data_IF_063020031742
#
_entry.id   IF_063020031742
#
_cell.length_a   1.000
_cell.length_b   1.000
_cell.length_c   1.000
_cell.angle_alpha   90.00
_cell.angle_beta   90.00
_cell.angle_gamma   90.00
#
_symmetry.space_group_name_H-M   'P 1'
#
loop_
_entity.id
_entity.type
_entity.pdbx_description
1 polymer ?
#
# COMPACT_ATOMS: atom_id res chain seq x y z
N UNK A 1 26.63 13.86 -8.77
CA UNK A 1 24.81 13.52 -9.41
C UNK A 1 24.83 12.02 -8.97
N UNK A 2 23.35 12.10 -8.74
CA UNK A 2 23.34 10.44 -8.05
C UNK A 2 22.93 9.53 -9.52
N UNK A 3 24.07 8.98 -9.92
CA UNK A 3 24.30 7.68 -11.08
C UNK A 3 24.13 6.41 -10.42
N UNK A 4 23.48 5.50 -11.37
CA UNK A 4 24.04 3.81 -10.82
C UNK A 4 24.98 3.57 -10.48
N UNK A 5 26.24 4.33 -11.21
CA UNK A 5 27.67 3.36 -10.90
C UNK A 5 28.09 4.20 -9.24
N UNK A 6 27.35 5.30 -8.84
CA UNK A 6 28.01 6.29 -7.25
C UNK A 6 27.10 5.48 -6.39
N UNK A 7 25.89 4.91 -7.11
CA UNK A 7 25.29 4.05 -5.97
C UNK A 7 25.99 3.26 -5.69
N UNK A 8 26.15 2.33 -7.13
CA UNK A 8 26.28 0.44 -6.77
C UNK A 8 27.62 1.23 -6.05
N UNK A 9 28.75 1.55 -6.23
CA UNK A 9 29.90 1.80 -5.54
C UNK A 9 29.79 1.90 -4.07
N UNK A 10 28.91 2.98 -3.95
CA UNK A 10 28.40 2.84 -2.11
C UNK A 10 28.21 2.19 -1.29
N UNK A 11 26.95 1.27 -2.10
CA UNK A 11 26.48 -0.09 -2.26
C UNK A 11 27.46 -1.26 -1.21
N UNK A 12 28.30 -0.97 -2.43
CA UNK A 12 29.23 -2.14 -2.70
C UNK A 12 30.50 -1.75 -1.26
N UNK A 13 31.39 -0.02 -1.04
CA UNK A 13 31.64 0.63 0.11
C UNK A 13 30.79 -0.32 1.25
N UNK A 14 29.98 -0.15 1.46
CA UNK A 14 28.81 -0.12 2.92
C UNK A 14 28.90 -1.74 3.38
N UNK A 15 29.04 -2.45 2.08
CA UNK A 15 28.80 -4.01 2.35
C UNK A 15 29.99 -4.39 3.16
N UNK A 16 31.03 -3.98 2.11
CA UNK A 16 32.48 -4.39 2.48
C UNK A 16 32.94 -4.23 4.20
N UNK A 17 32.59 -2.33 4.15
CA UNK A 17 33.15 -2.10 5.84
C UNK A 17 32.18 -2.78 6.87
N UNK A 18 30.92 -3.18 6.50
CA UNK A 18 30.16 -4.00 7.27
C UNK A 18 30.37 -5.52 7.50
N UNK A 19 30.94 -6.43 6.60
CA UNK A 19 31.57 -7.93 6.80
C UNK A 19 30.06 -8.08 5.98
N UNK A 20 29.57 -7.58 5.05
CA UNK A 20 28.26 -8.53 3.98
C UNK A 20 29.18 -9.13 3.13
N UNK A 21 29.14 -10.16 2.57
CA UNK A 21 28.85 -10.87 1.06
C UNK A 21 29.41 -10.07 0.04
N UNK A 22 30.44 -10.19 -0.57
CA UNK A 22 30.72 -9.78 -1.93
C UNK A 22 29.78 -10.28 -2.82
N UNK A 23 28.21 -9.83 -3.17
CA UNK A 23 27.57 -10.65 -4.15
C UNK A 23 27.64 -9.50 -5.33
N UNK A 24 27.28 -9.92 -6.20
CA UNK A 24 27.24 -8.83 -7.59
C UNK A 24 25.41 -8.95 -7.77
N UNK A 25 25.71 -7.83 -7.87
CA UNK A 25 24.07 -7.02 -8.23
C UNK A 25 24.25 -5.79 -9.02
N UNK A 26 22.95 -5.51 -9.87
CA UNK A 26 22.80 -4.59 -10.85
C UNK A 26 21.37 -3.72 -10.83
N UNK A 27 22.03 -2.22 -10.82
CA UNK A 27 21.09 -1.39 -10.74
C UNK A 27 20.93 -1.06 -12.21
N UNK A 28 19.76 -1.12 -12.63
CA UNK A 28 18.72 -0.71 -13.82
C UNK A 28 18.99 0.93 -13.89
N UNK A 29 18.43 1.42 -12.79
CA UNK A 29 18.03 3.00 -13.00
C UNK A 29 18.09 3.11 -11.69
N UNK A 30 18.09 4.21 -11.57
CA UNK A 30 18.00 5.81 -10.07
C UNK A 30 17.08 6.95 -10.57
N UNK A 31 16.42 6.80 -9.01
CA UNK A 31 15.55 8.01 -9.54
C UNK A 31 15.78 9.33 -8.06
N UNK A 32 15.84 10.09 -8.48
CA UNK A 32 15.86 11.42 -7.02
C UNK A 32 14.79 12.06 -7.49
N UNK A 33 14.25 11.81 -6.62
CA UNK A 33 12.83 12.83 -6.10
C UNK A 33 13.29 13.98 -5.32
N UNK A 34 13.18 15.05 -5.54
CA UNK A 34 13.78 15.76 -5.21
C UNK A 34 13.19 16.54 -3.89
N UNK A 35 11.73 16.57 -4.17
CA UNK A 35 10.54 17.10 -3.51
C UNK A 35 10.10 16.69 -2.18
N UNK A 36 10.08 15.24 -2.44
CA UNK A 36 9.97 14.43 -1.09
C UNK A 36 11.76 13.80 -0.65
N UNK A 37 12.78 14.34 -0.97
CA UNK A 37 13.95 13.97 -0.81
C UNK A 37 13.86 12.25 -0.73
N UNK A 38 13.38 11.89 -1.11
CA UNK A 38 13.62 9.92 -1.77
C UNK A 38 14.57 9.61 -2.64
N UNK A 39 15.39 8.64 -2.55
CA UNK A 39 16.30 7.71 -3.96
C UNK A 39 15.23 7.03 -3.86
N UNK A 40 14.83 6.37 -5.13
CA UNK A 40 14.16 5.36 -6.01
C UNK A 40 15.29 4.23 -6.69
N UNK A 41 16.12 3.04 -5.84
CA UNK A 41 16.49 2.38 -6.55
C UNK A 41 16.15 1.28 -7.52
N UNK A 42 16.34 1.39 -8.78
CA UNK A 42 15.68 -0.09 -9.65
C UNK A 42 16.52 -0.96 -10.22
N UNK A 43 16.40 -2.25 -9.13
CA UNK A 43 17.31 -3.61 -9.07
C UNK A 43 16.94 -4.02 -10.65
N UNK A 44 17.35 -4.84 -10.75
CA UNK A 44 16.90 -5.60 -12.41
C UNK A 44 16.30 -6.73 -12.10
N UNK A 45 16.33 -8.04 -11.04
CA UNK A 45 15.80 -8.58 -10.38
C UNK A 45 15.08 -8.71 -8.84
N UNK A 46 14.73 -9.67 -8.00
CA UNK A 46 14.40 -9.72 -6.45
C UNK A 46 16.05 -9.93 -5.97
N UNK A 47 16.99 -10.77 -6.72
CA UNK A 47 18.10 -11.44 -5.83
C UNK A 47 18.71 -9.74 -5.87
N UNK A 48 18.84 -9.01 -6.95
CA UNK A 48 19.37 -7.78 -6.86
C UNK A 48 18.99 -6.79 -6.43
N UNK A 49 17.57 -6.89 -5.37
CA UNK A 49 17.04 -5.96 -4.64
C UNK A 49 17.43 -6.11 -3.86
N UNK A 50 17.33 -7.58 -3.47
CA UNK A 50 17.74 -8.13 -1.94
C UNK A 50 19.18 -8.00 -1.63
N UNK A 51 20.47 -8.15 -2.51
CA UNK A 51 21.82 -7.80 -2.17
C UNK A 51 22.00 -6.63 -2.18
N UNK A 52 21.35 -5.25 -2.81
CA UNK A 52 21.20 -3.41 -2.72
C UNK A 52 20.44 -3.39 -0.92
N UNK A 53 19.51 -4.27 -0.13
CA UNK A 53 19.03 -4.08 0.79
C UNK A 53 20.10 -4.62 1.95
N UNK A 54 20.25 -5.91 1.36
CA UNK A 54 21.17 -6.61 2.44
C UNK A 54 20.28 -7.15 3.52
N UNK A 55 19.86 -6.71 4.45
CA UNK A 55 19.13 -6.70 5.51
C UNK A 55 18.27 -5.70 5.90
N UNK A 56 17.92 -4.68 5.31
CA UNK A 56 17.65 -3.51 5.76
C UNK A 56 18.64 -2.38 5.81
N UNK A 57 19.96 -2.95 6.36
CA UNK A 57 21.24 -2.02 7.33
C UNK A 57 21.83 -1.29 6.14
N UNK A 58 21.96 -2.29 4.84
CA UNK A 58 22.57 -1.04 3.82
C UNK A 58 22.15 -0.51 2.86
N UNK A 59 20.74 -0.25 3.04
CA UNK A 59 20.13 1.01 2.65
C UNK A 59 20.11 2.36 3.58
N UNK A 60 19.68 1.56 4.85
CA UNK A 60 19.42 2.36 6.30
C UNK A 60 21.41 2.99 6.35
N UNK A 61 22.46 2.61 6.15
CA UNK A 61 23.06 3.02 5.77
C UNK A 61 23.78 3.93 4.51
N UNK A 62 23.19 4.08 3.22
CA UNK A 62 23.32 4.69 2.41
C UNK A 62 22.31 5.63 2.52
N UNK A 63 21.47 5.28 3.25
CA UNK A 63 20.54 6.89 3.45
C UNK A 63 21.05 7.82 4.36
N UNK A 64 21.82 7.21 5.35
CA UNK A 64 22.58 7.85 6.42
C UNK A 64 23.80 8.59 5.34
N UNK A 65 24.14 8.46 4.48
CA UNK A 65 25.78 8.29 4.27
C UNK A 65 25.29 9.65 3.04
N UNK A 66 24.24 9.43 2.43
CA UNK A 66 23.46 10.46 1.20
C UNK A 66 22.64 11.38 2.31
N UNK A 67 22.58 11.54 3.27
CA UNK A 67 21.90 12.67 4.02
C UNK A 67 20.14 12.74 3.24
N UNK A 68 19.47 11.68 2.79
CA UNK A 68 18.33 11.63 1.86
C UNK A 68 17.50 11.32 2.97
N UNK A 69 16.22 11.51 2.93
CA UNK A 69 14.99 11.28 3.58
C UNK A 69 14.63 9.99 3.95
N UNK A 70 14.20 9.13 2.99
CA UNK A 70 14.41 8.13 2.30
C UNK A 70 15.22 6.85 1.13
N UNK A 71 15.47 6.01 1.30
CA UNK A 71 15.82 5.43 0.26
C UNK A 71 15.09 3.77 -0.06
N UNK A 72 14.63 3.60 -1.00
CA UNK A 72 13.59 2.59 -1.52
C UNK A 72 14.01 1.95 -2.60
N UNK A 73 13.90 0.44 -2.37
CA UNK A 73 14.64 -0.39 -3.61
C UNK A 73 13.52 -1.11 -4.57
N UNK A 74 13.28 -1.11 -5.51
CA UNK A 74 11.86 -2.09 -6.35
C UNK A 74 13.48 -2.60 -7.33
N UNK A 75 12.63 -3.70 -7.43
CA UNK A 75 12.82 -4.99 -8.66
C UNK A 75 12.19 -4.51 -9.85
N UNK A 76 12.88 -4.19 -11.28
CA UNK A 76 12.03 -4.14 -11.63
C UNK A 76 10.77 -4.84 -12.83
N UNK A 77 10.85 -6.06 -12.13
CA UNK A 77 9.57 -7.01 -12.36
C UNK A 77 8.20 -6.36 -11.41
N UNK A 78 8.88 -6.28 -10.17
CA UNK A 78 7.54 -5.49 -9.19
C UNK A 78 6.79 -4.25 -9.86
N UNK A 79 7.71 -3.45 -10.73
CA UNK A 79 7.05 -2.54 -11.49
C UNK A 79 6.02 -2.51 -12.58
N UNK A 80 6.86 -3.61 -12.94
CA UNK A 80 6.19 -4.05 -14.44
C UNK A 80 5.10 -4.93 -14.43
N UNK A 81 4.46 -5.22 -12.83
CA UNK A 81 3.19 -6.27 -12.48
C UNK A 81 2.50 -4.85 -11.99
N UNK A 82 2.67 -4.37 -11.53
CA UNK A 82 2.12 -2.98 -10.58
C UNK A 82 1.71 -2.24 -12.40
N UNK A 83 2.61 -1.44 -13.10
CA UNK A 83 1.89 -1.33 -14.85
C UNK A 83 0.81 -1.95 -15.42
N UNK A 84 1.18 -3.48 -15.52
CA UNK A 84 -0.10 -4.38 -16.07
C UNK A 84 -1.42 -4.26 -15.06
N UNK A 85 -0.82 -4.21 -14.00
CA UNK A 85 -2.36 -4.13 -12.90
C UNK A 85 -2.82 -2.72 -13.14
N UNK A 86 -2.24 -1.56 -13.07
CA UNK A 86 -2.71 -0.86 -13.18
C UNK A 86 -3.89 -0.42 -14.12
N UNK A 87 -3.40 -0.90 -15.72
CA UNK A 87 -3.30 -0.49 -16.81
C UNK A 87 -5.20 -1.16 -17.40
N UNK A 88 -4.88 -2.87 -16.59
CA UNK A 88 -6.45 -3.59 -16.47
C UNK A 88 -7.15 -2.81 -15.59
N UNK A 89 -6.53 -2.34 -14.46
CA UNK A 89 -7.60 -1.67 -13.96
C UNK A 89 -8.14 0.05 -14.42
N UNK A 90 -7.69 0.54 -15.43
CA UNK A 90 -8.18 1.70 -16.55
C UNK A 90 -9.21 0.85 -17.07
N UNK A 91 -9.26 0.02 -17.71
CA UNK A 91 -10.14 -0.38 -18.97
C UNK A 91 -11.14 -0.97 -17.71
N UNK A 92 -11.16 -1.31 -16.78
CA UNK A 92 -12.51 -2.18 -15.81
C UNK A 92 -13.20 -0.95 -15.07
N UNK A 93 -12.56 0.43 -14.90
CA UNK A 93 -13.63 1.43 -14.48
C UNK A 93 -13.98 2.36 -15.40
N UNK A 94 -13.79 2.23 -17.02
CA UNK A 94 -14.29 2.89 -18.44
C UNK A 94 -15.83 2.97 -18.05
N UNK A 95 -16.63 4.19 -18.09
CA UNK A 95 -17.71 4.01 -17.92
C UNK A 95 -18.51 3.70 -17.06
N UNK A 96 -17.64 3.10 -15.87
CA UNK A 96 -18.17 3.12 -14.85
C UNK A 96 -18.29 4.53 -13.55
N UNK A 97 -18.95 4.93 -12.76
CA UNK A 97 -18.70 5.92 -11.38
C UNK A 97 -17.73 6.22 -10.99
N UNK A 98 -16.65 5.19 -11.12
CA UNK A 98 -15.13 5.09 -10.74
C UNK A 98 -14.28 5.94 -11.95
N UNK A 99 -14.67 6.57 -12.70
CA UNK A 99 -14.20 6.86 -13.78
C UNK A 99 -12.92 7.89 -13.78
N UNK A 100 -14.03 8.39 -12.55
CA UNK A 100 -13.21 9.45 -11.66
C UNK A 100 -11.44 9.49 -10.83
N UNK A 101 -11.31 8.18 -10.97
CA UNK A 101 -9.84 7.12 -10.27
C UNK A 101 -9.23 7.52 -11.47
N UNK A 102 -9.52 8.07 -12.69
CA UNK A 102 -8.35 7.50 -14.26
C UNK A 102 -7.41 8.16 -14.31
N UNK A 103 -7.32 9.40 -13.74
CA UNK A 103 -6.27 10.68 -13.63
C UNK A 103 -5.47 9.87 -12.53
N UNK A 104 -5.66 9.28 -11.37
CA UNK A 104 -4.51 8.82 -10.26
C UNK A 104 -4.34 7.43 -10.96
N UNK A 105 -5.23 6.56 -11.75
CA UNK A 105 -4.57 5.42 -11.99
C UNK A 105 -3.02 5.72 -13.32
N UNK A 106 -3.42 6.91 -14.00
CA UNK A 106 -2.34 7.53 -15.04
C UNK A 106 -1.37 8.28 -14.18
N UNK A 107 -1.42 8.44 -13.17
CA UNK A 107 -0.14 8.96 -12.50
C UNK A 107 0.89 7.93 -12.20
N UNK A 108 -0.01 6.92 -11.65
CA UNK A 108 0.49 5.11 -11.74
C UNK A 108 1.29 4.80 -12.12
N UNK A 109 1.05 4.76 -13.56
CA UNK A 109 2.20 4.19 -15.02
C UNK A 109 3.11 5.21 -14.55
N UNK A 110 3.29 6.14 -14.38
CA UNK A 110 4.64 7.06 -13.85
C UNK A 110 5.52 6.61 -12.56
N UNK A 111 4.85 5.89 -11.86
CA UNK A 111 5.34 5.81 -10.19
C UNK A 111 6.72 4.43 -10.78
N UNK A 112 7.97 4.65 -9.74
CA UNK A 112 8.30 5.86 -8.80
C UNK A 112 8.64 7.30 -9.44
N UNK A 113 8.72 8.53 -9.10
CA UNK A 113 7.73 8.56 -7.78
C UNK A 113 6.19 9.09 -7.82
N UNK A 114 5.34 8.74 -6.52
CA UNK A 114 4.17 8.76 -6.97
C UNK A 114 3.94 10.37 -7.18
N UNK A 115 3.19 10.99 -7.95
CA UNK A 115 2.38 12.22 -8.04
C UNK A 115 1.39 12.35 -8.79
N UNK A 116 0.40 12.20 -7.32
CA UNK A 116 -1.28 12.00 -7.78
C UNK A 116 -1.57 13.24 -8.20
N UNK A 117 -2.34 13.91 -9.22
CA UNK A 117 -3.53 15.09 -8.95
C UNK A 117 -4.08 15.19 -7.87
N UNK A 118 -4.36 16.64 -7.74
CA UNK A 118 -5.73 16.83 -6.86
C UNK A 118 -7.00 16.35 -7.57
N UNK A 119 -7.89 15.99 -6.78
CA UNK A 119 -9.29 15.21 -7.50
C UNK A 119 -9.95 15.93 -6.45
N UNK A 120 -10.84 16.39 -6.39
CA UNK A 120 -11.86 17.10 -5.83
C UNK A 120 -13.12 16.98 -5.83
N UNK A 121 -14.61 16.92 -5.15
CA UNK A 121 -15.84 16.57 -5.38
C UNK A 121 -16.41 15.32 -5.96
N UNK A 122 -15.87 14.40 -6.02
CA UNK A 122 -16.43 13.12 -6.41
C UNK A 122 -17.12 12.27 -5.82
N UNK A 123 -17.78 12.81 -4.66
CA UNK A 123 -19.11 12.33 -3.96
C UNK A 123 -18.95 12.00 -2.41
N UNK A 124 -19.55 11.27 -2.14
CA UNK A 124 -19.68 10.39 -0.67
C UNK A 124 -18.99 8.61 -1.15
N UNK A 125 -18.25 8.24 -0.17
CA UNK A 125 -18.42 6.91 -0.16
C UNK A 125 -17.95 6.52 1.50
N UNK A 126 -18.78 5.00 1.28
CA UNK A 126 -18.96 4.39 2.65
C UNK A 126 -17.75 3.84 3.06
N UNK A 127 -16.92 4.33 3.92
CA UNK A 127 -15.31 3.49 4.36
C UNK A 127 -15.13 2.85 5.32
N UNK A 128 -15.05 1.88 5.57
CA UNK A 128 -15.06 0.30 6.74
C UNK A 128 -13.92 0.35 6.92
N UNK A 129 -13.52 0.79 8.43
CA UNK A 129 -12.62 0.69 9.31
C UNK A 129 -12.45 -0.31 9.48
N UNK A 130 -11.03 -1.08 8.74
CA UNK A 130 -10.02 -2.28 8.79
C UNK A 130 -8.83 -2.23 8.98
N UNK A 131 -8.13 -3.14 9.42
CA UNK A 131 -6.72 -3.07 9.91
C UNK A 131 -5.85 -1.87 9.05
N UNK A 132 -5.94 -1.80 7.66
CA UNK A 132 -5.97 -0.28 6.71
C UNK A 132 -6.51 0.83 6.76
N UNK A 133 -7.26 0.67 7.80
CA UNK A 133 -8.40 2.09 8.08
C UNK A 133 -7.73 3.74 7.50
N UNK A 134 -6.65 3.86 8.21
CA UNK A 134 -6.13 4.96 7.88
C UNK A 134 -5.46 5.23 6.34
N UNK A 135 -5.26 4.19 5.34
CA UNK A 135 -5.04 4.49 4.46
C UNK A 135 -6.39 4.13 3.54
N UNK A 136 -7.53 3.61 3.68
CA UNK A 136 -8.45 3.53 3.61
C UNK A 136 -9.43 4.88 3.21
N UNK A 137 -9.42 5.68 4.69
CA UNK A 137 -9.87 7.13 4.54
C UNK A 137 -8.92 8.45 4.00
N UNK A 138 -7.84 8.18 4.03
CA UNK A 138 -6.69 8.57 3.41
C UNK A 138 -6.54 8.73 1.45
N UNK A 139 -6.89 7.87 1.20
CA UNK A 139 -7.66 7.26 -0.55
C UNK A 139 -8.42 8.15 -0.52
N UNK A 140 -10.34 7.96 0.07
CA UNK A 140 -10.97 8.92 -0.01
C UNK A 140 -10.28 9.64 -0.24
N UNK A 141 -10.27 10.30 0.90
CA UNK A 141 -9.88 12.25 0.79
C UNK A 141 -8.92 12.74 -0.34
N UNK A 142 -7.63 11.87 -1.00
CA UNK A 142 -7.09 11.99 -1.64
C UNK A 142 -7.75 11.95 -2.66
N UNK A 143 -8.75 11.13 -3.00
CA UNK A 143 -9.17 11.01 -4.58
C UNK A 143 -10.79 11.81 -4.41
N UNK A 144 -11.08 12.96 -3.40
CA UNK A 144 -11.76 13.71 -3.57
C UNK A 144 -13.50 12.97 -3.39
N UNK A 145 -13.44 12.26 -2.71
CA UNK A 145 -14.20 11.54 -1.60
C UNK A 145 -14.63 12.15 -0.59
N UNK A 146 -15.38 12.03 0.30
CA UNK A 146 -15.86 12.55 1.59
C UNK A 146 -16.35 11.42 2.28
N UNK A 147 -15.33 10.62 3.14
CA UNK A 147 -15.72 9.17 3.62
C UNK A 147 -16.43 9.21 4.64
N UNK A 148 -18.09 8.75 4.69
CA UNK A 148 -18.76 8.33 5.66
C UNK A 148 -18.07 6.67 6.62
N UNK A 149 -17.63 7.16 7.65
CA UNK A 149 -17.39 6.24 8.21
C UNK A 149 -17.72 5.32 9.25
N UNK A 150 -17.76 4.10 8.63
CA UNK A 150 -18.57 2.47 9.86
C UNK A 150 -17.26 1.57 10.35
N UNK A 151 -17.11 1.09 11.03
CA UNK A 151 -16.41 0.27 12.03
C UNK A 151 -16.55 -0.62 12.74
N UNK A 152 -16.19 -1.76 13.27
CA UNK A 152 -16.58 -2.61 14.57
C UNK A 152 -16.24 -1.84 15.38
N UNK A 153 -17.33 -1.78 16.74
CA UNK A 153 -17.69 -1.11 18.02
C UNK A 153 -15.96 -1.55 18.74
N UNK A 154 -15.58 -0.52 18.90
CA UNK A 154 -14.26 -0.54 19.96
C UNK A 154 -12.93 -1.18 19.52
N UNK A 155 -13.21 -0.98 17.71
CA UNK A 155 -12.04 -1.84 16.82
C UNK A 155 -10.66 -0.31 16.89
N UNK A 156 -11.43 0.74 16.83
CA UNK A 156 -10.77 2.03 16.65
C UNK A 156 -11.27 3.12 17.61
N UNK A 157 -10.62 2.92 19.29
CA UNK A 157 -11.33 3.65 19.88
C UNK A 157 -11.16 5.70 20.08
N UNK A 158 -9.91 5.53 19.30
CA UNK A 158 -9.02 7.02 19.07
C UNK A 158 -9.79 7.81 17.74
N UNK A 159 -11.07 7.16 17.14
CA UNK A 159 -11.80 7.83 15.55
C UNK A 159 -12.90 7.76 15.81
N UNK A 160 -13.39 8.75 15.42
CA UNK A 160 -15.11 9.08 15.03
C UNK A 160 -15.65 8.26 14.10
N UNK A 161 -16.23 7.49 13.84
CA UNK A 161 -16.90 6.78 12.98
C UNK A 161 -18.17 6.20 13.78
N UNK A 162 -19.55 5.81 13.32
CA UNK A 162 -20.73 4.71 13.41
C UNK A 162 -20.38 3.52 13.46
N UNK A 163 -20.66 2.87 14.57
CA UNK A 163 -20.47 2.09 15.20
C UNK A 163 -20.88 0.79 15.11
N UNK A 164 -20.73 0.07 14.06
CA UNK A 164 -21.88 -1.26 14.17
C UNK A 164 -21.16 -2.60 14.99
N UNK A 165 -22.37 -3.26 15.28
CA UNK A 165 -22.50 -4.89 15.67
C UNK A 165 -21.02 -5.89 14.59
N UNK A 166 -20.54 -7.18 14.92
CA UNK A 166 -19.41 -7.44 13.97
C UNK A 166 -18.44 -7.86 14.99
N UNK A 167 -18.07 -9.37 14.40
CA UNK A 167 -16.97 -10.14 14.77
C UNK A 167 -15.78 -9.17 14.31
N UNK A 168 -14.43 -9.44 15.65
CA UNK A 168 -12.98 -9.14 15.42
C UNK A 168 -12.61 -9.60 14.16
N UNK A 169 -12.87 -10.74 13.26
CA UNK A 169 -12.29 -10.92 11.91
C UNK A 169 -12.92 -10.33 11.16
N UNK A 170 -14.01 -9.24 11.10
CA UNK A 170 -13.99 -8.07 10.23
C UNK A 170 -13.17 -7.30 9.96
N UNK A 171 -12.36 -6.74 11.12
CA UNK A 171 -11.62 -6.08 11.11
C UNK A 171 -10.48 -6.13 9.63
N UNK A 172 -10.36 -7.65 9.64
CA UNK A 172 -9.39 -8.09 8.46
C UNK A 172 -10.14 -8.72 7.43
N UNK A 173 -11.04 -9.23 7.24
CA UNK A 173 -12.07 -9.46 6.80
C UNK A 173 -13.49 -9.21 6.37
N UNK A 174 -13.85 -7.77 5.85
CA UNK A 174 -14.97 -7.25 5.90
C UNK A 174 -15.99 -8.11 5.25
N UNK A 175 -17.37 -8.07 5.83
CA UNK A 175 -17.98 -8.51 5.17
C UNK A 175 -18.98 -7.54 4.53
N UNK A 176 -19.11 -8.20 3.26
CA UNK A 176 -19.43 -7.51 1.40
C UNK A 176 -20.89 -7.21 2.05
N UNK A 177 -21.72 -8.25 1.87
CA UNK A 177 -23.81 -7.69 2.25
C UNK A 177 -23.71 -7.34 3.23
N UNK A 178 -23.36 -7.11 4.32
CA UNK A 178 -23.90 -5.77 5.73
C UNK A 178 -23.03 -4.98 5.04
N UNK A 179 -21.92 -4.32 4.30
CA UNK A 179 -21.62 -2.99 3.72
C UNK A 179 -22.31 -2.76 2.67
N UNK A 180 -22.81 -3.72 2.08
CA UNK A 180 -23.71 -3.43 0.67
C UNK A 180 -25.27 -3.05 1.14
N UNK A 181 -25.97 -3.17 2.23
CA UNK A 181 -26.52 -2.75 2.80
C UNK A 181 -26.80 -1.52 3.76
N UNK A 182 -25.70 -1.53 4.36
CA UNK A 182 -25.63 -0.03 5.11
C UNK A 182 -25.02 0.84 4.05
N UNK A 183 -24.44 0.67 2.33
CA UNK A 183 -24.36 1.95 1.64
C UNK A 183 -25.39 2.09 1.27
N UNK A 184 -26.37 1.11 0.80
CA UNK A 184 -27.96 0.99 0.46
C UNK A 184 -28.65 2.39 1.06
N UNK A 185 -28.76 1.87 2.58
CA UNK A 185 -29.39 2.41 3.11
C UNK A 185 -28.95 4.64 3.38
N UNK A 186 -27.90 4.56 2.87
CA UNK A 186 -27.51 5.63 3.02
C UNK A 186 -27.05 6.03 1.18
N UNK A 187 -27.74 5.97 0.70
CA UNK A 187 -27.67 5.97 -1.10
C UNK A 187 -26.00 5.82 -1.72
N UNK A 188 -25.37 5.58 -1.16
CA UNK A 188 -24.04 5.21 -1.76
C UNK A 188 -23.41 4.02 -2.39
N UNK A 189 -22.23 4.64 -3.56
CA UNK A 189 -22.64 3.78 -4.66
C UNK A 189 -21.04 3.11 -4.48
N UNK A 190 -20.16 3.54 -3.61
CA UNK A 190 -18.78 3.70 -3.24
C UNK A 190 -18.36 2.97 -1.90
N UNK A 191 -17.90 1.33 -1.61
CA UNK A 191 -17.37 0.96 -0.73
C UNK A 191 -15.94 1.05 -0.78
N UNK A 192 -15.10 1.28 0.26
CA UNK A 192 -13.88 1.51 0.57
C UNK A 192 -13.27 0.97 1.68
N UNK A 193 -12.84 -0.45 1.20
CA UNK A 193 -12.24 -1.42 2.84
C UNK A 193 -10.91 -2.46 1.98
N UNK A 194 -10.31 -3.40 3.28
CA UNK A 194 -9.78 -4.34 3.13
C UNK A 194 -10.26 -5.09 2.26
N UNK A 195 -10.60 -5.74 1.31
CA UNK A 195 -11.71 -6.44 0.68
C UNK A 195 -10.13 -7.54 0.02
N UNK A 196 -10.61 -9.00 -0.02
CA UNK A 196 -9.76 -10.05 -0.66
C UNK A 196 -9.70 -9.97 -1.84
N UNK A 197 -10.08 -8.90 -2.68
CA UNK A 197 -10.11 -8.22 -4.29
C UNK A 197 -9.99 -6.91 -3.96
N UNK A 198 -9.62 -6.68 -5.29
CA UNK A 198 -9.12 -5.27 -5.72
C UNK A 198 -10.39 -4.33 -5.80
N UNK A 199 -11.48 -4.97 -6.68
CA UNK A 199 -12.42 -4.36 -7.47
C UNK A 199 -13.88 -5.40 -7.77
N UNK A 200 -14.42 -4.87 -6.89
CA UNK A 200 -15.90 -5.53 -7.29
C UNK A 200 -17.31 -4.63 -7.38
N UNK A 201 -17.84 -5.20 -8.81
CA UNK A 201 -19.35 -4.39 -8.68
C UNK A 201 -20.24 -5.51 -8.10
N UNK A 202 -21.04 -5.48 -7.25
CA UNK A 202 -22.19 -5.89 -7.10
C UNK A 202 -23.19 -4.95 -7.36
N UNK A 203 -24.62 -5.27 -7.77
CA UNK A 203 -25.42 -4.55 -8.39
C UNK A 203 -24.92 -3.27 -9.33
N UNK A 204 -24.92 -2.09 -7.90
CA UNK A 204 -24.50 -0.63 -8.80
C UNK A 204 -23.55 -0.34 -7.66
N UNK A 205 -23.06 -0.91 -6.70
CA UNK A 205 -22.34 -0.24 -6.08
C UNK A 205 -20.89 -1.33 -5.98
N UNK A 206 -19.86 -0.12 -6.45
CA UNK A 206 -18.37 -0.64 -6.15
C UNK A 206 -17.63 -1.07 -5.02
N UNK A 207 -17.24 -2.18 -4.68
CA UNK A 207 -16.58 -2.67 -3.97
C UNK A 207 -15.15 -2.58 -3.97
N UNK A 208 -14.47 -1.63 -3.30
CA UNK A 208 -12.46 -1.05 -3.56
C UNK A 208 -11.95 -1.62 -2.64
N UNK A 209 -11.03 -2.34 -2.90
CA UNK A 209 -9.49 -2.40 -1.85
C UNK A 209 -8.48 -1.59 -2.61
N UNK A 210 -8.08 -0.04 -2.62
CA UNK A 210 -7.36 0.34 -2.98
C UNK A 210 -5.63 0.28 -3.48
N UNK A 211 -5.43 -0.79 -1.86
CA UNK A 211 -4.22 -1.02 -1.99
C UNK A 211 -3.62 -2.41 -2.98
N UNK A 212 -4.56 -3.08 -3.19
CA UNK A 212 -5.10 -3.86 -4.29
C UNK A 212 -4.50 -3.60 -5.49
N UNK A 213 -6.14 -2.26 -5.76
CA UNK A 213 -6.40 -2.26 -6.69
C UNK A 213 -5.19 -1.37 -7.54
N UNK A 214 -4.51 -0.46 -6.50
CA UNK A 214 -3.29 0.26 -7.09
C UNK A 214 -1.89 -0.57 -6.95
N UNK A 215 -2.11 -1.86 -6.55
CA UNK A 215 -0.81 -2.52 -6.46
C UNK A 215 0.11 -1.83 -5.43
N UNK A 216 -0.33 -1.14 -4.27
CA UNK A 216 0.28 -0.47 -3.29
C UNK A 216 0.68 -1.04 -2.16
N UNK A 217 2.12 -1.65 -1.86
CA UNK A 217 2.17 -2.40 -0.61
C UNK A 217 1.91 -1.90 0.55
N UNK A 218 2.24 -2.30 1.64
CA UNK A 218 1.78 -1.95 3.07
C UNK A 218 2.38 -1.02 3.47
N UNK A 219 3.74 -0.72 3.54
CA UNK A 219 4.77 0.15 3.92
C UNK A 219 4.83 0.83 2.64
N UNK A 220 4.43 1.12 1.52
CA UNK A 220 4.11 2.38 0.78
C UNK A 220 3.01 3.04 0.94
N UNK A 221 1.66 2.49 1.29
CA UNK A 221 0.71 2.88 1.79
C UNK A 221 0.40 4.18 3.47
N UNK A 222 1.80 3.10 4.48
CA UNK A 222 1.75 3.47 5.54
C UNK A 222 2.59 4.77 5.44
N UNK A 223 3.64 4.62 4.41
CA UNK A 223 4.26 6.43 4.54
C UNK A 223 3.29 6.88 3.66
N UNK A 224 2.96 7.02 2.75
CA UNK A 224 1.82 7.92 2.26
C UNK A 224 0.56 8.60 2.82
N UNK A 225 -0.18 7.33 3.43
CA UNK A 225 -1.44 7.87 4.30
C UNK A 225 -1.31 8.01 5.50
N UNK A 226 0.14 6.74 6.55
CA UNK A 226 0.19 6.34 7.67
C UNK A 226 -0.99 5.32 8.10
N UNK A 227 -0.51 4.56 9.03
CA UNK A 227 -0.64 3.68 9.59
C UNK A 227 -1.82 3.66 10.96
N UNK A 228 -2.60 3.34 11.60
CA UNK A 228 -2.81 3.25 12.99
C UNK A 228 -3.67 1.48 13.33
N UNK A 229 -2.94 0.72 13.87
CA UNK A 229 -3.01 -0.56 14.41
C UNK A 229 -5.10 -0.53 15.02
N UNK A 230 -5.47 -1.30 14.56
CA UNK A 230 -7.04 -2.03 15.49
C UNK A 230 -6.47 -2.49 16.64
N UNK A 231 -7.33 -1.97 18.06
CA UNK A 231 -7.27 -2.49 19.36
C UNK A 231 -7.43 -3.96 19.28
N UNK A 232 -8.58 -4.60 18.35
CA UNK A 232 -9.47 -5.16 18.31
C UNK A 232 -9.19 -6.00 16.88
N UNK A 233 -9.03 -7.34 16.79
CA UNK A 233 -9.07 -7.88 15.87
C UNK A 233 -8.83 -9.68 16.40
N UNK A 234 -9.24 -10.57 15.63
CA UNK A 234 -8.40 -12.14 15.27
C UNK A 234 -7.55 -12.54 15.20
N UNK A 235 -6.78 -13.55 16.17
CA UNK A 235 -5.42 -13.37 16.08
C UNK A 235 -4.95 -14.40 14.95
N UNK A 236 -5.94 -14.97 14.87
CA UNK A 236 -5.94 -16.33 13.89
C UNK A 236 -6.06 -15.56 12.21
N UNK A 237 -7.29 -15.17 11.91
CA UNK A 237 -6.96 -14.12 10.95
C UNK A 237 -6.01 -13.48 10.37
N UNK A 238 -5.84 -12.89 11.87
CA UNK A 238 -4.15 -11.93 10.80
C UNK A 238 -3.06 -12.94 10.06
N UNK A 239 -3.04 -13.73 10.66
CA UNK A 239 -2.09 -14.74 9.89
C UNK A 239 -2.92 -15.01 8.64
N UNK A 240 -3.52 -15.47 7.98
CA UNK A 240 -4.32 -15.55 6.87
C UNK A 240 -4.46 -13.97 6.00
N UNK A 241 -4.59 -13.49 6.45
CA UNK A 241 -4.40 -11.65 6.05
C UNK A 241 -3.15 -11.46 5.59
N UNK A 242 -2.32 -11.49 6.82
CA UNK A 242 -1.02 -11.10 6.35
C UNK A 242 -0.29 -12.30 5.15
N UNK A 243 -1.13 -13.76 5.50
CA UNK A 243 -0.79 -14.39 4.16
C UNK A 243 -0.41 -13.74 3.25
N UNK A 244 -2.18 -13.52 2.84
CA UNK A 244 -2.99 -13.22 1.49
C UNK A 244 -1.91 -11.79 0.82
N UNK A 245 -1.56 -11.21 1.89
CA UNK A 245 -0.69 -10.00 1.47
C UNK A 245 0.47 -9.69 0.74
N UNK A 246 1.32 -11.41 1.34
CA UNK A 246 2.23 -11.65 1.10
C UNK A 246 2.28 -12.43 -0.01
N UNK A 247 1.42 -13.28 -0.73
CA UNK A 247 1.24 -14.10 -1.10
C UNK A 247 1.28 -12.99 -3.02
N UNK A 248 0.35 -12.06 -2.63
CA UNK A 248 0.11 -10.51 -3.75
C UNK A 248 1.42 -10.10 -3.95
N UNK A 249 1.97 -9.69 -2.88
CA UNK A 249 3.18 -8.97 -3.06
C UNK A 249 3.12 -7.67 -2.77
N UNK A 250 1.88 -7.68 -1.68
CA UNK A 250 1.53 -6.17 -1.29
C UNK A 250 2.61 -5.93 0.20
N UNK A 251 2.98 -7.03 0.49
CA UNK A 251 4.02 -7.51 1.70
C UNK A 251 5.10 -8.40 1.72
N UNK A 252 6.47 -7.97 1.84
CA UNK A 252 7.64 -8.84 2.11
C UNK A 252 7.43 -9.25 3.49
N UNK A 253 7.66 -10.37 3.41
CA UNK A 253 7.71 -11.52 4.24
C UNK A 253 7.88 -11.60 5.14
N UNK A 254 9.33 -11.14 5.52
CA UNK A 254 9.75 -10.37 6.91
C UNK A 254 8.79 -9.77 7.63
N UNK A 255 8.63 -8.51 7.13
CA UNK A 255 7.19 -7.56 7.70
C UNK A 255 6.01 -8.57 8.37
N UNK A 256 5.57 -9.31 7.40
CA UNK A 256 4.56 -10.02 7.78
C UNK A 256 4.70 -10.76 8.97
N UNK A 257 5.92 -11.47 9.27
CA UNK A 257 6.21 -12.27 10.43
C UNK A 257 6.31 -11.02 11.56
N UNK A 258 6.74 -9.91 11.42
CA UNK A 258 7.06 -8.88 12.60
C UNK A 258 5.26 -8.37 12.44
N UNK A 259 4.57 -8.49 11.40
CA UNK A 259 3.26 -8.21 12.19
C UNK A 259 2.63 -8.81 13.29
N UNK A 260 2.48 -10.19 12.46
CA UNK A 260 1.92 -11.66 13.40
C UNK A 260 2.20 -12.16 15.03
N UNK A 261 4.21 -11.66 14.99
CA UNK A 261 4.56 -11.42 16.09
C UNK A 261 3.94 -10.59 17.59
N UNK A 262 4.48 -9.37 16.47
CA UNK A 262 3.35 -8.17 17.45
C UNK A 262 1.73 -8.17 17.21
N UNK A 263 1.17 -9.08 16.55
CA UNK A 263 -0.35 -9.17 17.22
C UNK A 263 -0.46 -10.22 17.65
N UNK A 264 0.47 -11.18 17.94
CA UNK A 264 0.34 -12.50 19.03
C UNK A 264 0.46 -12.35 20.67
N UNK A 265 1.77 -11.41 21.02
CA UNK A 265 2.48 -10.81 22.18
C UNK A 265 1.70 -10.15 22.93
N UNK A 266 0.42 -9.46 22.14
CA UNK A 266 -1.05 -9.19 23.37
C UNK A 266 -1.51 -10.07 23.53
#
# INVERSE_FOLDING_TARGET
MLTKEFIAEKVMEIRKKYGFEDVPFFIDEVIYDSEGDKLFIIARDRSDKSAIIGNSFVIGKLREELGVKQVTVYSKLDLLIKEKRVEENIRRIKGTHLEFLKPILEAELKFPPRKWPELNDNGESLVFLSFNAKAMIGFAEKVGLIPVKVGIKYAFPKWEYEAIEGSPKEVLFPDEEKLIEIAKEKGLRIIISDFPFDLKFKEDIALLNPLRFLHMGFFEAKYFFGFEKPVIFDKNALVDFVISYVYEGLMESTDGANLIWRGWKR
#
